data_IF_494917768400
#
_entry.id   IF_494917768400
#
_cell.length_a   1.000
_cell.length_b   1.000
_cell.length_c   1.000
_cell.angle_alpha   90.00
_cell.angle_beta   90.00
_cell.angle_gamma   90.00
#
_symmetry.space_group_name_H-M   'P 1'
#
loop_
_entity.id
_entity.type
_entity.pdbx_description
1 polymer ?
#
# COMPACT_ATOMS: atom_id res chain seq x y z
N UNK A 1 25.40 -6.26 22.22
CA UNK A 1 24.30 -6.38 20.77
C UNK A 1 25.10 -6.84 19.61
N UNK A 2 24.54 -6.98 18.32
CA UNK A 2 25.30 -7.47 17.17
C UNK A 2 25.23 -5.79 15.97
N UNK A 3 26.10 -5.01 15.81
CA UNK A 3 26.15 -4.40 14.84
C UNK A 3 25.95 -4.94 13.58
N UNK A 4 25.17 -3.63 12.89
CA UNK A 4 25.36 -4.26 11.14
C UNK A 4 26.40 -3.69 10.33
N UNK A 5 26.84 -3.94 9.75
CA UNK A 5 28.34 -4.11 8.79
C UNK A 5 28.10 -3.10 7.70
N UNK A 6 27.28 -1.90 8.29
CA UNK A 6 26.99 -0.38 7.57
C UNK A 6 26.88 0.28 8.35
N UNK A 7 27.64 1.66 7.84
CA UNK A 7 26.96 3.21 8.62
C UNK A 7 27.38 3.85 7.60
N UNK A 8 27.86 3.76 6.48
CA UNK A 8 27.23 5.07 5.38
C UNK A 8 25.74 4.87 4.68
N UNK A 9 25.30 5.26 3.62
CA UNK A 9 24.34 5.44 3.00
C UNK A 9 24.32 4.45 1.52
N UNK A 10 25.85 4.29 1.46
CA UNK A 10 26.53 3.91 -0.08
C UNK A 10 26.87 2.48 0.16
N UNK A 11 27.03 2.06 1.43
CA UNK A 11 27.53 0.95 2.18
C UNK A 11 25.99 -0.02 2.23
N UNK A 12 24.96 0.80 2.83
CA UNK A 12 23.55 0.09 3.11
C UNK A 12 23.17 0.09 1.65
N UNK A 13 23.51 0.62 0.25
CA UNK A 13 22.84 0.66 -0.52
C UNK A 13 23.24 -0.69 -1.72
N UNK A 14 24.41 -0.83 -1.21
CA UNK A 14 25.52 -1.49 -1.80
C UNK A 14 24.75 -3.09 -1.64
N UNK A 15 24.86 -3.09 0.05
CA UNK A 15 24.09 -4.35 0.61
C UNK A 15 22.20 -4.52 0.33
N UNK A 16 22.03 -3.71 0.19
CA UNK A 16 20.17 -3.57 -0.86
C UNK A 16 20.64 -4.41 -2.44
N UNK A 17 22.05 -3.68 -2.95
CA UNK A 17 21.82 -4.81 -4.25
C UNK A 17 22.35 -6.03 -4.09
N UNK A 18 23.07 -6.46 -3.20
CA UNK A 18 23.27 -7.80 -2.91
C UNK A 18 22.01 -8.49 -2.77
N UNK A 19 21.41 -8.14 -2.05
CA UNK A 19 19.79 -8.70 -1.59
C UNK A 19 19.10 -8.90 -2.89
N UNK A 20 18.93 -7.62 -2.90
CA UNK A 20 17.52 -7.12 -4.14
C UNK A 20 17.99 -6.38 -5.33
N UNK A 21 19.05 -6.30 -6.49
CA UNK A 21 19.78 -5.26 -7.31
C UNK A 21 18.63 -4.51 -7.98
N UNK A 22 17.29 -4.51 -8.42
CA UNK A 22 16.38 -4.09 -8.43
C UNK A 22 15.99 -2.84 -7.37
N UNK A 23 16.20 -2.79 -6.23
CA UNK A 23 15.84 -1.74 -5.15
C UNK A 23 16.77 -0.52 -5.52
N UNK A 24 18.33 -0.34 -6.29
CA UNK A 24 18.85 0.09 -6.44
C UNK A 24 18.76 1.04 -7.87
N UNK A 25 17.94 0.36 -8.92
CA UNK A 25 17.86 0.28 -10.09
C UNK A 25 16.91 1.60 -10.18
N UNK A 26 16.95 3.14 -10.18
CA UNK A 26 16.07 3.73 -9.66
C UNK A 26 15.73 4.00 -11.08
N UNK A 27 14.05 4.32 -11.10
CA UNK A 27 13.62 4.98 -12.85
C UNK A 27 13.21 3.61 -13.52
N UNK A 28 13.63 2.24 -13.30
CA UNK A 28 13.54 1.36 -14.50
C UNK A 28 12.57 0.07 -13.35
N UNK A 29 11.89 0.30 -14.54
CA UNK A 29 10.63 -1.25 -13.97
C UNK A 29 11.37 -2.56 -14.36
N UNK A 30 12.04 -3.74 -13.78
CA UNK A 30 12.73 -4.75 -14.58
C UNK A 30 11.49 -5.98 -14.38
N UNK A 31 11.29 -6.58 -15.50
CA UNK A 31 10.51 -7.99 -15.75
C UNK A 31 10.77 -9.10 -14.78
N UNK A 32 10.02 -9.90 -14.20
CA UNK A 32 9.47 -10.41 -13.32
C UNK A 32 9.78 -12.25 -14.40
N UNK A 33 10.37 -12.52 -15.03
CA UNK A 33 10.80 -13.66 -15.99
C UNK A 33 9.79 -15.40 -15.34
N UNK A 34 10.04 -15.47 -14.12
CA UNK A 34 9.97 -16.70 -14.31
C UNK A 34 8.44 -16.63 -12.72
N UNK A 35 7.71 -15.79 -13.98
CA UNK A 35 6.05 -16.05 -13.24
C UNK A 35 5.10 -17.51 -13.59
N UNK A 36 5.16 -18.46 -13.93
CA UNK A 36 5.00 -19.63 -14.97
C UNK A 36 5.46 -20.77 -13.71
N UNK A 37 6.98 -20.41 -13.10
CA UNK A 37 7.30 -21.24 -12.39
C UNK A 37 7.19 -20.83 -10.69
N UNK A 38 6.83 -19.82 -10.44
CA UNK A 38 6.37 -19.52 -9.27
C UNK A 38 5.04 -19.66 -8.78
N UNK A 39 4.08 -19.80 -10.12
CA UNK A 39 2.50 -20.26 -9.64
C UNK A 39 3.06 -22.21 -9.80
N UNK A 40 4.18 -22.78 -9.81
CA UNK A 40 3.72 -24.05 -9.70
C UNK A 40 4.55 -24.41 -8.23
N UNK A 41 4.89 -23.66 -7.87
CA UNK A 41 5.89 -23.51 -6.69
C UNK A 41 4.88 -22.64 -5.66
N UNK A 42 4.07 -22.16 -6.03
CA UNK A 42 3.20 -21.02 -4.76
C UNK A 42 2.43 -22.05 -4.51
N UNK A 43 2.63 -22.83 -3.15
CA UNK A 43 1.43 -23.40 -2.25
C UNK A 43 0.09 -23.22 -2.61
N UNK A 44 -0.66 -23.93 -3.16
CA UNK A 44 -2.10 -23.82 -3.32
C UNK A 44 -2.57 -23.82 -1.75
N UNK A 45 -3.27 -22.96 -1.57
CA UNK A 45 -4.52 -22.66 -0.30
C UNK A 45 -5.63 -22.48 -0.54
N UNK A 46 -6.49 -23.35 -0.11
CA UNK A 46 -7.85 -23.32 0.20
C UNK A 46 -8.60 -22.10 0.40
N UNK A 47 -8.87 -21.21 -0.75
CA UNK A 47 -9.46 -20.01 -0.68
C UNK A 47 -10.90 -20.12 -0.06
N UNK A 48 -11.10 -19.92 0.97
CA UNK A 48 -12.65 -20.25 2.02
C UNK A 48 -13.87 -19.03 0.42
N UNK A 49 -14.84 -19.14 0.35
CA UNK A 49 -15.65 -19.22 -0.50
C UNK A 49 -16.37 -17.88 -0.06
N UNK A 50 -15.75 -17.17 0.35
CA UNK A 50 -16.50 -15.67 1.06
C UNK A 50 -16.41 -14.83 0.19
N UNK A 51 -17.23 -14.25 0.42
CA UNK A 51 -16.79 -12.39 -0.90
C UNK A 51 -15.86 -11.92 -0.15
N UNK A 52 -14.96 -11.34 -1.50
CA UNK A 52 -13.47 -10.82 -1.56
C UNK A 52 -14.18 -9.35 -0.83
N UNK A 53 -14.05 -8.55 0.38
CA UNK A 53 -14.03 -7.25 0.49
C UNK A 53 -13.16 -6.66 0.79
N UNK A 54 -13.16 -5.34 -0.16
CA UNK A 54 -12.08 -4.24 -0.39
C UNK A 54 -12.27 -3.40 0.62
N UNK A 55 -11.17 -2.95 1.15
CA UNK A 55 -11.26 -2.05 2.90
C UNK A 55 -11.43 -0.38 2.39
N UNK A 56 -10.89 -0.04 0.90
CA UNK A 56 -10.97 1.08 0.42
C UNK A 56 -11.96 1.24 0.00
N UNK A 57 -13.46 1.10 0.09
CA UNK A 57 -14.71 1.53 -0.05
C UNK A 57 -15.37 2.65 -1.17
N UNK A 58 -15.23 3.92 0.58
CA UNK A 58 -15.80 4.86 0.13
C UNK A 58 -14.25 6.15 0.29
N UNK A 59 -15.08 7.15 -0.60
CA UNK A 59 -14.22 8.32 -0.94
C UNK A 59 -12.97 8.57 0.20
N UNK A 60 -13.66 8.64 1.48
CA UNK A 60 -13.52 9.13 3.18
C UNK A 60 -12.20 8.04 3.05
N UNK A 61 -12.57 7.05 2.95
CA UNK A 61 -11.60 5.87 3.49
C UNK A 61 -10.12 5.92 2.28
N UNK A 62 -9.92 6.61 1.17
CA UNK A 62 -8.91 6.67 0.64
C UNK A 62 -8.06 8.05 1.24
N UNK A 63 -8.73 8.94 1.91
CA UNK A 63 -7.73 10.42 2.38
C UNK A 63 -6.85 9.79 3.62
N UNK A 64 -7.02 8.86 4.54
CA UNK A 64 -6.48 8.06 5.38
C UNK A 64 -5.83 6.94 5.62
N UNK A 65 -5.07 7.00 4.93
CA UNK A 65 -4.43 5.44 4.59
C UNK A 65 -3.40 5.19 5.65
N UNK A 66 -2.04 6.43 5.73
CA UNK A 66 -1.04 6.19 6.56
C UNK A 66 -0.58 6.89 7.57
N UNK A 67 0.51 7.00 8.48
CA UNK A 67 0.13 7.80 9.50
C UNK A 67 0.53 9.42 9.33
N UNK A 68 1.33 9.64 7.71
CA UNK A 68 1.04 11.34 7.81
C UNK A 68 -0.05 11.53 7.61
N UNK A 69 -1.08 10.85 6.53
CA UNK A 69 -2.11 10.97 6.03
C UNK A 69 -3.31 11.43 7.36
N UNK A 70 -2.91 10.78 8.24
CA UNK A 70 -3.75 10.96 9.70
C UNK A 70 -3.17 11.74 10.14
N UNK A 71 -1.68 12.44 10.04
CA UNK A 71 -1.23 13.29 10.94
C UNK A 71 -2.07 14.66 10.42
N UNK A 72 -1.86 14.95 8.76
CA UNK A 72 -2.43 15.47 8.02
C UNK A 72 -3.97 16.70 8.37
N UNK A 73 -3.74 17.72 8.94
CA UNK A 73 -5.09 18.95 9.14
C UNK A 73 -5.92 18.92 7.94
N UNK A 74 -4.87 18.53 7.00
CA UNK A 74 -6.10 19.10 5.31
C UNK A 74 -6.78 18.26 5.11
N UNK A 75 -6.15 16.44 5.54
CA UNK A 75 -6.63 15.09 4.76
C UNK A 75 -7.83 15.14 5.74
N UNK A 76 -7.82 15.60 7.34
CA UNK A 76 -8.81 15.38 8.22
C UNK A 76 -9.73 16.34 7.30
N UNK A 77 -10.00 17.62 6.76
CA UNK A 77 -10.86 18.51 6.36
C UNK A 77 -11.65 17.80 5.29
N UNK A 78 -10.72 17.38 4.01
CA UNK A 78 -11.27 16.32 3.25
C UNK A 78 -12.57 15.59 4.02
N UNK A 79 -11.80 14.97 4.51
CA UNK A 79 -13.58 14.14 5.02
C UNK A 79 -14.53 14.61 5.94
N UNK A 80 -14.15 15.50 6.27
CA UNK A 80 -15.30 16.04 6.93
C UNK A 80 -16.46 16.69 5.93
N UNK A 81 -15.74 17.05 4.59
CA UNK A 81 -16.27 17.74 3.85
C UNK A 81 -17.10 16.18 3.02
N UNK A 82 -16.16 15.34 2.67
CA UNK A 82 -16.98 14.27 2.17
C UNK A 82 -18.18 13.35 3.22
N UNK A 83 -18.17 13.42 4.16
CA UNK A 83 -19.37 13.03 4.99
C UNK A 83 -20.44 14.27 5.58
N UNK A 84 -20.05 15.23 5.19
CA UNK A 84 -21.04 16.37 5.49
C UNK A 84 -22.17 15.84 3.67
N UNK A 85 -21.20 15.72 2.65
CA UNK A 85 -21.88 15.25 1.34
C UNK A 85 -22.56 14.33 1.05
N UNK A 86 -22.02 12.88 1.88
CA UNK A 86 -23.22 11.94 2.34
C UNK A 86 -23.93 12.04 2.90
N UNK A 87 -24.21 12.64 4.22
CA UNK A 87 -25.35 13.23 4.67
C UNK A 87 -26.57 13.69 4.03
N UNK A 88 -25.90 15.16 3.08
CA UNK A 88 -27.22 15.66 2.34
C UNK A 88 -27.09 14.67 1.62
N UNK A 89 -26.99 13.68 0.53
CA UNK A 89 -27.01 12.47 -0.79
C UNK A 89 -28.68 11.60 0.14
N UNK A 90 -27.64 11.39 1.59
CA UNK A 90 -28.82 10.57 2.14
C UNK A 90 -29.98 11.08 2.47
N UNK A 91 -30.13 12.50 2.60
CA UNK A 91 -31.42 13.28 2.86
C UNK A 91 -32.03 13.42 1.78
N UNK A 92 -31.36 14.26 0.67
CA UNK A 92 -32.18 13.97 -0.58
C UNK A 92 -32.71 12.74 -1.15
N UNK A 93 -32.65 11.37 -0.65
CA UNK A 93 -32.93 10.36 -1.40
C UNK A 93 -34.00 9.89 -0.38
N UNK A 94 -34.03 10.47 0.89
CA UNK A 94 -35.29 10.24 1.51
C UNK A 94 -36.37 10.86 1.36
N UNK A 95 -36.86 12.15 0.91
CA UNK A 95 -37.68 12.74 0.19
C UNK A 95 -38.14 12.24 -1.33
#
# INVERSE_FOLDING_TARGET
GTPLPYDTLDELRNRIEDIAPHLTRWGKLEPAIFQGLADQVAATKSIDNTRVDIKLKELRDYFMTDAVSRASPTMAKCISAVNKQNSKQQQRAAC
#
